data_IF_291774082140
#
_entry.id   IF_291774082140
#
_cell.length_a   1.000
_cell.length_b   1.000
_cell.length_c   1.000
_cell.angle_alpha   90.00
_cell.angle_beta   90.00
_cell.angle_gamma   90.00
#
_symmetry.space_group_name_H-M   'P 1'
#
loop_
_entity.id
_entity.type
_entity.pdbx_description
1 polymer ?
#
# COMPACT_ATOMS: atom_id res chain seq x y z
N UNK A 1 29.70 -51.85 36.73
CA UNK A 1 29.38 -50.61 38.14
C UNK A 1 30.06 -49.68 37.87
N UNK A 2 29.58 -47.56 37.32
CA UNK A 2 28.68 -47.48 37.58
C UNK A 2 27.77 -45.97 36.26
N UNK A 3 26.63 -46.39 36.75
CA UNK A 3 25.96 -45.24 35.74
C UNK A 3 25.93 -44.16 35.26
N UNK A 4 25.82 -42.98 34.09
CA UNK A 4 25.74 -41.59 33.92
C UNK A 4 24.83 -41.27 34.96
N UNK A 5 24.77 -39.77 35.41
CA UNK A 5 24.03 -39.25 35.97
C UNK A 5 23.23 -38.37 35.24
N UNK A 6 21.98 -38.05 34.95
CA UNK A 6 20.92 -37.27 34.53
C UNK A 6 21.53 -35.41 34.02
N UNK A 7 20.90 -35.12 33.04
CA UNK A 7 20.54 -33.91 32.63
C UNK A 7 19.60 -32.95 34.09
N UNK A 8 19.78 -31.98 34.02
CA UNK A 8 19.16 -31.11 34.69
C UNK A 8 17.93 -30.18 34.18
N UNK A 9 16.47 -30.43 34.43
CA UNK A 9 15.45 -29.73 33.84
C UNK A 9 15.74 -28.73 33.86
N UNK A 10 14.91 -27.75 33.61
CA UNK A 10 14.39 -26.42 33.21
C UNK A 10 12.91 -26.66 34.46
N UNK A 11 12.67 -25.63 35.08
CA UNK A 11 11.41 -25.86 35.73
C UNK A 11 10.26 -25.54 34.82
N UNK A 12 9.33 -26.32 35.25
CA UNK A 12 8.01 -26.43 34.14
C UNK A 12 7.13 -24.71 34.53
N UNK A 13 7.03 -24.21 32.80
CA UNK A 13 6.60 -22.50 33.58
C UNK A 13 4.98 -22.62 34.45
N UNK A 14 5.17 -21.80 35.25
CA UNK A 14 3.95 -21.57 36.51
C UNK A 14 2.73 -21.36 35.40
N UNK A 15 2.06 -22.26 35.25
CA UNK A 15 0.89 -22.28 34.74
C UNK A 15 -0.49 -21.30 35.63
N UNK A 16 0.09 -20.77 36.58
CA UNK A 16 -0.65 -19.45 37.46
C UNK A 16 -0.32 -18.33 36.98
N UNK A 17 0.99 -17.69 36.51
CA UNK A 17 1.39 -16.68 36.01
C UNK A 17 0.65 -16.71 34.67
N UNK A 18 0.44 -18.01 33.24
CA UNK A 18 0.25 -17.86 32.54
C UNK A 18 -1.37 -17.45 32.40
N UNK A 19 -1.92 -18.18 33.35
CA UNK A 19 -3.53 -17.60 33.75
C UNK A 19 -3.58 -16.35 34.11
N UNK A 20 -2.95 -15.85 34.42
CA UNK A 20 -3.20 -14.54 35.73
C UNK A 20 -2.71 -13.62 34.26
N UNK A 21 -1.97 -13.91 33.05
CA UNK A 21 -1.99 -13.04 31.97
C UNK A 21 -2.75 -13.32 31.42
N UNK A 22 -3.66 -13.95 31.21
CA UNK A 22 -4.98 -14.46 30.43
C UNK A 22 -6.15 -13.56 31.00
N UNK A 23 -5.99 -13.51 31.97
CA UNK A 23 -7.38 -13.29 32.79
C UNK A 23 -6.83 -11.81 32.59
N UNK A 24 -6.02 -11.18 33.01
CA UNK A 24 -5.95 -9.71 32.57
C UNK A 24 -5.98 -9.19 31.46
N UNK A 25 -5.41 -10.36 30.34
CA UNK A 25 -5.69 -9.47 28.81
C UNK A 25 -7.60 -9.85 28.68
N UNK A 26 -8.23 -10.38 29.23
CA UNK A 26 -9.49 -10.81 28.96
C UNK A 26 -10.36 -9.27 29.76
N UNK A 27 -9.63 -9.03 31.06
CA UNK A 27 -10.32 -7.85 31.39
C UNK A 27 -10.12 -6.54 30.66
N UNK A 28 -9.02 -6.14 30.53
CA UNK A 28 -8.35 -5.18 29.93
C UNK A 28 -9.36 -4.93 28.16
N UNK A 29 -9.81 -6.46 27.69
CA UNK A 29 -10.47 -6.53 26.45
C UNK A 29 -11.94 -6.36 27.13
N UNK A 30 -12.37 -6.94 27.85
CA UNK A 30 -13.46 -6.14 28.37
C UNK A 30 -13.91 -4.67 29.00
N UNK A 31 -12.97 -4.18 29.46
CA UNK A 31 -12.72 -2.70 29.48
C UNK A 31 -12.96 -1.88 28.33
N UNK A 32 -11.71 -2.23 27.55
CA UNK A 32 -12.22 -1.51 25.97
C UNK A 32 -13.24 -1.51 25.65
N UNK A 33 -14.13 -2.97 25.25
CA UNK A 33 -15.15 -2.92 24.55
C UNK A 33 -16.39 -2.16 25.19
N UNK A 34 -16.62 -2.64 26.54
CA UNK A 34 -17.77 -2.15 27.91
C UNK A 34 -16.92 -0.43 27.31
N UNK A 35 -16.03 -0.35 27.01
CA UNK A 35 -16.15 1.66 27.37
C UNK A 35 -16.52 1.56 25.76
N UNK A 36 -16.29 1.06 24.46
CA UNK A 36 -16.99 1.63 22.94
C UNK A 36 -18.21 1.19 23.27
N UNK A 37 -18.85 0.21 23.97
CA UNK A 37 -20.18 0.01 24.05
C UNK A 37 -20.56 1.31 24.88
N UNK A 38 -20.68 2.32 26.02
CA UNK A 38 -20.88 2.66 26.60
C UNK A 38 -20.44 4.11 26.23
N UNK A 39 -19.97 4.54 25.02
CA UNK A 39 -19.58 5.90 24.83
C UNK A 39 -19.58 6.22 23.38
N UNK A 40 -20.12 5.08 22.56
CA UNK A 40 -20.56 5.10 21.27
C UNK A 40 -21.85 4.52 21.00
N UNK A 41 -22.32 3.49 21.47
CA UNK A 41 -23.38 2.56 21.16
C UNK A 41 -24.62 3.14 22.36
N UNK A 42 -24.42 2.79 23.39
CA UNK A 42 -25.83 3.47 24.55
C UNK A 42 -25.81 5.18 25.23
N UNK A 43 -26.13 5.94 24.46
CA UNK A 43 -26.87 6.91 24.28
C UNK A 43 -28.13 6.98 23.42
N UNK A 44 -29.32 6.45 23.42
CA UNK A 44 -30.79 6.36 23.27
C UNK A 44 -31.26 4.98 22.88
N UNK A 45 -32.14 4.73 24.06
CA UNK A 45 -33.41 4.05 23.72
C UNK A 45 -33.99 4.19 24.80
N UNK A 46 -35.46 4.70 24.91
CA UNK A 46 -36.30 4.46 25.46
C UNK A 46 -37.85 4.90 24.46
N UNK A 47 -38.32 4.08 23.96
CA UNK A 47 -39.89 3.75 23.72
C UNK A 47 -40.37 3.42 22.59
N UNK A 48 -41.08 2.65 22.53
CA UNK A 48 -42.43 2.94 21.93
C UNK A 48 -42.58 2.08 20.41
N UNK A 49 -43.29 0.82 19.92
CA UNK A 49 -43.66 0.63 18.75
C UNK A 49 -44.79 0.81 18.96
N UNK A 50 -45.72 1.28 17.19
CA UNK A 50 -46.50 0.70 16.32
C UNK A 50 -46.88 1.54 15.49
N UNK A 51 -48.04 1.34 14.18
CA UNK A 51 -48.02 0.96 13.37
C UNK A 51 -48.41 1.59 12.13
N UNK A 52 -47.47 1.17 10.74
CA UNK A 52 -47.80 1.91 9.63
C UNK A 52 -49.67 1.90 9.18
N UNK A 53 -49.68 2.86 8.59
CA UNK A 53 -50.95 3.08 7.93
C UNK A 53 -50.79 4.34 6.45
N UNK A 54 -50.80 4.40 5.66
CA UNK A 54 -51.61 5.14 4.65
C UNK A 54 -51.27 6.46 4.25
N UNK A 55 -51.13 7.23 3.36
CA UNK A 55 -51.41 7.66 1.61
C UNK A 55 -51.56 9.26 2.18
N UNK A 56 -51.24 10.33 1.99
CA UNK A 56 -51.27 11.43 1.60
C UNK A 56 -50.57 13.08 1.03
N UNK A 57 -50.70 13.48 0.38
CA UNK A 57 -49.82 14.31 -0.52
C UNK A 57 -50.06 15.69 0.33
N UNK A 58 -49.32 16.70 0.22
CA UNK A 58 -49.72 17.93 0.78
C UNK A 58 -48.37 19.05 0.73
N UNK A 59 -48.35 20.09 0.47
CA UNK A 59 -47.45 20.57 0.23
C UNK A 59 -47.25 21.67 1.66
N UNK A 60 -45.93 22.07 1.60
CA UNK A 60 -45.33 24.12 2.37
C UNK A 60 -45.26 23.86 4.12
N UNK A 61 -43.94 24.55 4.45
CA UNK A 61 -43.16 25.10 5.09
C UNK A 61 -42.89 24.66 6.62
N UNK A 62 -41.91 24.81 6.99
CA UNK A 62 -40.88 25.18 7.92
C UNK A 62 -40.97 24.31 9.06
N UNK A 63 -39.28 24.08 9.30
CA UNK A 63 -39.07 23.89 10.74
C UNK A 63 -38.32 22.55 11.39
N UNK A 64 -37.02 21.67 11.05
CA UNK A 64 -36.69 21.01 11.80
C UNK A 64 -35.72 20.49 11.00
N UNK A 65 -34.49 20.28 11.66
CA UNK A 65 -33.19 19.99 11.12
C UNK A 65 -33.64 18.14 11.94
N UNK A 66 -34.04 17.43 11.43
CA UNK A 66 -33.63 16.21 11.67
C UNK A 66 -33.04 15.60 10.94
N UNK A 67 -31.70 14.99 11.64
CA UNK A 67 -30.66 14.14 11.08
C UNK A 67 -31.19 13.20 9.76
N UNK A 68 -30.86 12.65 9.20
CA UNK A 68 -31.40 12.03 7.76
C UNK A 68 -30.60 10.97 8.47
N UNK A 69 -31.19 9.68 8.69
CA UNK A 69 -30.41 7.93 8.68
C UNK A 69 -29.20 8.30 7.81
N UNK A 70 -28.20 8.08 8.21
CA UNK A 70 -27.53 7.76 7.08
C UNK A 70 -26.76 6.21 6.87
N UNK A 71 -27.65 6.20 5.73
CA UNK A 71 -27.92 5.17 4.70
C UNK A 71 -26.65 5.14 4.09
N UNK A 72 -26.54 4.13 3.57
CA UNK A 72 -25.39 4.19 1.71
C UNK A 72 -25.68 5.37 1.05
N UNK A 73 -24.51 5.99 1.06
CA UNK A 73 -24.43 7.19 -0.33
C UNK A 73 -23.71 6.40 -1.54
N UNK A 74 -24.12 7.13 -2.74
CA UNK A 74 -23.42 6.38 -3.70
C UNK A 74 -23.82 8.02 -4.77
N UNK A 75 -22.84 8.23 -5.62
CA UNK A 75 -22.93 9.14 -6.51
C UNK A 75 -22.13 8.94 -7.72
N UNK A 76 -23.01 9.20 -9.24
CA UNK A 76 -21.85 9.33 -10.36
C UNK A 76 -21.62 10.50 -10.74
N UNK A 77 -21.44 10.58 -12.26
CA UNK A 77 -20.60 12.03 -12.41
C UNK A 77 -21.46 13.29 -11.72
N UNK A 78 -20.79 14.71 -11.82
CA UNK A 78 -21.30 15.84 -11.26
C UNK A 78 -22.08 15.52 -9.87
N UNK A 79 -21.78 14.48 -9.06
CA UNK A 79 -22.45 14.81 -7.62
C UNK A 79 -21.59 15.13 -6.29
N UNK A 80 -21.92 15.21 -5.29
CA UNK A 80 -21.23 16.06 -4.70
C UNK A 80 -20.50 15.07 -3.66
N UNK A 81 -19.19 15.15 -3.09
CA UNK A 81 -18.40 14.14 -2.49
C UNK A 81 -18.16 14.90 -1.10
N UNK A 82 -18.62 14.18 -0.04
CA UNK A 82 -18.36 14.44 1.16
C UNK A 82 -16.74 13.87 1.80
N UNK A 83 -15.76 14.50 2.26
CA UNK A 83 -14.29 13.62 2.85
C UNK A 83 -14.85 13.53 4.28
N UNK A 84 -13.91 12.26 4.95
CA UNK A 84 -14.08 12.37 6.44
C UNK A 84 -13.42 13.53 6.85
N UNK A 85 -13.16 15.21 6.44
CA UNK A 85 -12.77 15.95 7.34
C UNK A 85 -13.87 17.03 7.37
N UNK A 86 -15.13 16.67 6.47
CA UNK A 86 -16.14 17.29 6.01
C UNK A 86 -15.97 18.71 5.37
N UNK A 87 -14.93 18.12 4.60
CA UNK A 87 -14.19 18.90 2.98
C UNK A 87 -15.58 18.94 2.10
N UNK A 88 -16.02 19.39 1.04
CA UNK A 88 -17.18 18.92 -0.23
C UNK A 88 -16.05 19.11 -1.38
N UNK A 89 -16.70 18.21 -2.14
CA UNK A 89 -15.56 18.55 -3.89
C UNK A 89 -16.87 17.74 -4.80
N UNK A 90 -16.75 18.28 -6.07
CA UNK A 90 -17.51 17.25 -7.35
C UNK A 90 -17.15 16.61 -7.37
N UNK A 91 -17.92 15.17 -7.60
CA UNK A 91 -17.38 13.80 -8.05
C UNK A 91 -16.94 14.25 -9.62
N UNK A 92 -15.78 13.69 -10.63
CA UNK A 92 -16.07 14.64 -11.87
C UNK A 92 -15.63 12.96 -12.80
N UNK A 93 -16.47 12.10 -13.66
CA UNK A 93 -15.76 11.17 -14.41
C UNK A 93 -16.95 10.85 -14.93
N UNK A 94 -16.69 10.90 -16.39
CA UNK A 94 -17.84 11.31 -17.37
C UNK A 94 -17.47 9.50 -17.77
N UNK A 95 -16.82 8.77 -17.63
CA UNK A 95 -16.48 7.52 -17.78
C UNK A 95 -17.30 6.25 -17.30
N UNK A 96 -18.17 7.01 -16.58
CA UNK A 96 -19.53 5.78 -15.99
C UNK A 96 -19.43 4.66 -14.48
N UNK A 97 -17.85 5.69 -13.92
CA UNK A 97 -17.83 5.53 -12.85
C UNK A 97 -18.25 6.12 -11.92
N UNK A 98 -18.54 4.96 -10.35
CA UNK A 98 -19.37 6.10 -9.27
C UNK A 98 -18.68 5.99 -8.18
N UNK A 99 -18.64 6.58 -6.84
CA UNK A 99 -18.41 6.26 -5.66
C UNK A 99 -19.15 5.91 -4.52
N UNK A 100 -19.12 5.20 -4.15
CA UNK A 100 -19.96 4.04 -3.17
C UNK A 100 -19.65 4.63 -1.46
N UNK A 101 -20.04 4.61 -0.37
CA UNK A 101 -19.94 5.02 0.79
C UNK A 101 -21.00 4.01 1.53
N UNK A 102 -20.77 2.93 2.43
CA UNK A 102 -21.77 2.12 3.36
C UNK A 102 -20.61 2.25 5.03
N UNK A 103 -21.34 3.26 5.40
CA UNK A 103 -20.69 3.81 6.98
C UNK A 103 -21.05 2.10 8.44
N UNK A 104 -21.63 1.32 7.83
CA UNK A 104 -22.16 0.04 8.52
C UNK A 104 -21.12 -0.97 7.90
N UNK A 105 -21.00 -1.46 6.19
CA UNK A 105 -20.12 -1.98 5.72
C UNK A 105 -19.29 -1.22 4.63
N UNK A 106 -18.29 -0.49 4.73
CA UNK A 106 -17.35 0.34 4.30
C UNK A 106 -16.59 -0.69 2.82
N UNK A 107 -16.95 -1.88 3.29
CA UNK A 107 -15.88 -2.94 2.06
C UNK A 107 -16.82 -3.64 0.93
N UNK A 108 -18.35 -3.06 0.52
CA UNK A 108 -18.65 -3.21 -0.32
C UNK A 108 -18.28 -3.76 -1.85
N UNK A 109 -17.66 -4.48 -2.52
CA UNK A 109 -16.66 -4.28 -3.50
C UNK A 109 -17.45 -4.32 -4.78
N UNK A 110 -18.64 -4.05 -5.21
CA UNK A 110 -19.57 -3.37 -6.03
C UNK A 110 -19.04 -2.39 -6.82
N UNK A 111 -18.09 -1.94 -6.32
CA UNK A 111 -17.90 -0.20 -7.07
C UNK A 111 -16.99 -0.43 -8.23
N UNK A 112 -17.04 0.14 -9.47
CA UNK A 112 -15.77 0.27 -10.53
C UNK A 112 -15.68 2.19 -10.61
N UNK A 113 -13.85 2.14 -11.42
CA UNK A 113 -13.43 2.97 -11.60
C UNK A 113 -14.28 4.03 -13.44
N UNK A 114 -14.55 2.97 -13.73
CA UNK A 114 -15.24 3.44 -15.15
C UNK A 114 -15.93 2.19 -15.81
N UNK A 115 -16.35 2.35 -16.97
CA UNK A 115 -17.21 1.24 -17.83
C UNK A 115 -16.74 0.32 -18.42
N UNK A 116 -15.66 0.63 -18.91
CA UNK A 116 -14.22 -0.84 -19.50
C UNK A 116 -13.59 -1.21 -18.27
N UNK A 117 -13.73 -0.77 -16.88
CA UNK A 117 -13.09 -1.78 -15.87
C UNK A 117 -14.06 -2.50 -15.07
N UNK A 118 -13.65 -4.23 -14.77
CA UNK A 118 -14.53 -4.61 -14.15
C UNK A 118 -14.89 -4.26 -12.51
N UNK A 119 -15.80 -4.54 -11.61
CA UNK A 119 -16.03 -3.62 -10.33
C UNK A 119 -14.98 -4.94 -9.33
N UNK A 120 -14.73 -4.49 -8.47
CA UNK A 120 -13.06 -4.37 -7.48
C UNK A 120 -13.78 -5.98 -7.19
N UNK A 121 -15.03 -6.16 -7.08
CA UNK A 121 -15.22 -8.11 -6.45
C UNK A 121 -15.08 -9.11 -7.65
N UNK A 122 -15.09 -7.96 -9.15
CA UNK A 122 -15.19 -9.15 -10.63
C UNK A 122 -13.73 -9.49 -10.48
N UNK A 123 -13.64 -10.69 -11.08
CA UNK A 123 -12.47 -11.01 -11.87
C UNK A 123 -11.83 -10.12 -12.69
N UNK A 124 -10.50 -10.03 -12.59
CA UNK A 124 -9.64 -9.09 -13.49
C UNK A 124 -9.02 -10.33 -14.45
N UNK A 125 -9.40 -10.46 -15.80
CA UNK A 125 -8.31 -10.82 -16.94
C UNK A 125 -7.41 -10.66 -17.62
N UNK A 126 -6.67 -11.09 -17.29
CA UNK A 126 -5.07 -10.30 -18.00
C UNK A 126 -5.11 -11.23 -18.98
N UNK A 127 -4.32 -10.02 -19.67
CA UNK A 127 -4.23 -9.89 -21.33
C UNK A 127 -5.33 -9.28 -21.91
N UNK A 128 -7.03 -9.18 -21.35
CA UNK A 128 -7.99 -8.60 -21.54
C UNK A 128 -7.75 -7.50 -21.14
N UNK A 129 -8.22 -7.60 -19.71
CA UNK A 129 -8.50 -6.10 -19.11
C UNK A 129 -7.34 -5.24 -18.99
N UNK A 130 -7.31 -3.95 -19.51
CA UNK A 130 -5.91 -3.42 -19.91
C UNK A 130 -6.21 -2.08 -18.45
N UNK A 131 -5.19 -2.29 -17.43
CA UNK A 131 -4.42 -2.22 -16.87
C UNK A 131 -3.61 -0.44 -17.02
N UNK A 132 -4.50 0.85 -16.97
CA UNK A 132 -4.11 1.98 -17.06
C UNK A 132 -4.00 3.08 -15.40
N UNK A 133 -2.95 2.84 -14.88
CA UNK A 133 -1.84 2.95 -14.24
C UNK A 133 -1.63 4.34 -13.92
N UNK A 134 -1.43 5.38 -12.52
CA UNK A 134 -0.18 6.11 -12.68
C UNK A 134 0.20 5.79 -10.77
N UNK A 135 2.15 6.02 -11.13
CA UNK A 135 2.68 5.70 -10.01
C UNK A 135 2.53 7.28 -8.97
N UNK A 136 2.04 6.72 -7.64
CA UNK A 136 1.81 7.54 -6.23
C UNK A 136 3.10 7.69 -5.54
N UNK A 137 4.70 8.22 -6.66
CA UNK A 137 5.76 8.39 -6.10
C UNK A 137 6.08 9.37 -5.39
N UNK A 138 6.94 9.59 -4.39
CA UNK A 138 7.63 10.72 -3.44
C UNK A 138 7.05 9.96 -1.77
N UNK A 139 6.39 8.85 -1.54
CA UNK A 139 6.28 8.39 -0.70
C UNK A 139 7.59 8.42 0.18
N UNK A 140 8.53 8.41 -0.26
CA UNK A 140 10.38 7.80 -0.50
C UNK A 140 11.45 8.98 -0.80
N UNK A 141 10.86 10.00 -1.63
CA UNK A 141 12.00 10.93 -1.17
C UNK A 141 11.45 11.88 -1.16
N UNK A 142 11.65 12.60 0.31
CA UNK A 142 11.78 14.02 1.12
C UNK A 142 12.86 14.02 0.83
N UNK A 143 13.41 15.77 0.26
CA UNK A 143 14.26 16.24 0.49
C UNK A 143 14.53 17.72 1.08
N UNK A 144 14.24 18.04 2.17
CA UNK A 144 14.45 18.90 2.67
C UNK A 144 15.74 19.76 3.24
N UNK A 145 16.66 18.76 2.82
CA UNK A 145 17.61 19.03 3.56
C UNK A 145 18.92 18.86 1.90
N UNK A 146 19.56 19.94 1.25
CA UNK A 146 20.45 19.92 0.30
C UNK A 146 21.91 18.97 0.18
N UNK A 147 22.24 18.56 1.79
CA UNK A 147 22.79 17.86 1.91
C UNK A 147 22.61 16.35 1.55
N UNK A 148 21.47 16.07 2.07
CA UNK A 148 20.80 14.76 2.17
C UNK A 148 21.23 14.18 0.62
N UNK A 149 21.84 12.72 0.65
CA UNK A 149 22.26 12.11 -0.72
C UNK A 149 21.25 11.17 -0.94
N UNK A 150 20.51 10.40 0.60
CA UNK A 150 19.14 9.63 0.27
C UNK A 150 18.80 9.47 1.27
N UNK A 151 17.56 8.38 1.31
CA UNK A 151 16.60 8.57 2.44
C UNK A 151 17.28 8.13 3.59
N UNK A 152 18.25 8.06 4.23
CA UNK A 152 18.82 7.32 5.45
C UNK A 152 20.14 8.58 5.53
N UNK A 153 20.63 9.48 5.03
CA UNK A 153 21.28 10.56 5.64
C UNK A 153 19.95 11.83 5.79
N UNK A 154 18.72 11.52 4.42
CA UNK A 154 18.09 12.59 5.48
C UNK A 154 17.58 12.49 7.10
N UNK A 155 17.24 11.10 7.08
CA UNK A 155 16.47 10.61 8.63
C UNK A 155 17.42 10.57 9.79
N UNK A 156 18.64 10.50 9.44
CA UNK A 156 19.86 10.79 10.27
C UNK A 156 19.75 12.29 10.67
N UNK A 157 19.91 13.39 9.49
CA UNK A 157 20.01 14.53 9.89
C UNK A 157 18.43 14.91 10.36
N UNK A 158 17.08 14.91 10.44
CA UNK A 158 16.30 14.93 11.22
C UNK A 158 16.02 14.37 12.69
N UNK A 159 16.64 13.19 12.51
CA UNK A 159 17.25 12.50 14.49
C UNK A 159 18.43 13.52 14.63
N UNK A 160 18.93 14.16 14.59
CA UNK A 160 19.97 14.58 15.13
C UNK A 160 19.48 16.29 15.55
N UNK A 161 18.32 16.02 14.92
CA UNK A 161 17.59 18.14 14.92
C UNK A 161 16.67 17.65 16.10
N UNK A 162 16.26 16.31 16.60
CA UNK A 162 14.77 16.12 17.19
C UNK A 162 13.33 16.29 16.22
N UNK A 163 13.54 16.36 14.73
CA UNK A 163 12.85 16.80 14.24
C UNK A 163 11.80 15.71 13.46
N UNK A 164 12.40 14.84 13.41
CA UNK A 164 11.80 13.45 12.51
C UNK A 164 10.37 12.97 12.73
N UNK A 165 9.99 12.57 13.31
CA UNK A 165 8.72 12.39 13.66
C UNK A 165 7.48 13.92 12.93
N UNK A 166 8.13 14.89 13.56
CA UNK A 166 6.88 16.34 13.07
C UNK A 166 6.88 16.50 11.76
N UNK A 167 8.47 16.19 10.93
CA UNK A 167 8.82 16.83 9.82
C UNK A 167 8.36 15.46 8.90
N UNK A 168 8.03 13.97 9.14
CA UNK A 168 7.58 13.09 8.71
C UNK A 168 6.28 12.77 8.79
N UNK A 169 5.74 13.18 10.00
CA UNK A 169 4.20 13.29 10.00
C UNK A 169 3.26 14.58 9.13
N UNK A 170 4.20 15.61 9.17
CA UNK A 170 3.78 17.13 8.62
C UNK A 170 4.04 16.82 6.75
N UNK A 171 4.97 15.87 6.47
CA UNK A 171 5.48 15.60 5.02
C UNK A 171 3.81 14.52 4.85
N UNK A 172 4.34 13.62 5.13
CA UNK A 172 2.51 12.58 5.07
C UNK A 172 1.67 13.53 4.65
N UNK A 173 1.13 14.62 6.27
CA UNK A 173 -0.39 15.31 6.00
C UNK A 173 0.02 16.29 4.79
N UNK A 174 0.96 17.07 4.61
CA UNK A 174 0.92 17.60 3.33
C UNK A 174 0.79 17.01 2.29
N UNK A 175 1.64 16.21 2.16
CA UNK A 175 1.61 15.11 0.78
C UNK A 175 -0.03 14.81 0.91
N UNK A 176 -0.55 14.47 1.72
CA UNK A 176 -2.03 13.64 1.89
C UNK A 176 -2.90 15.23 1.37
N UNK A 177 -2.61 16.16 1.79
CA UNK A 177 -3.27 17.49 2.62
C UNK A 177 -3.39 19.42 1.35
N UNK A 178 -2.11 19.19 0.66
CA UNK A 178 -1.22 20.36 0.48
C UNK A 178 -1.10 20.61 -1.35
N UNK A 179 -2.78 21.04 -1.87
CA UNK A 179 -3.30 20.87 -2.95
C UNK A 179 -1.85 21.73 -4.22
N UNK A 180 -1.01 22.36 -3.89
CA UNK A 180 0.05 22.78 -4.33
C UNK A 180 1.11 21.70 -4.67
N UNK A 181 1.81 20.88 -3.92
CA UNK A 181 2.87 20.09 -4.39
C UNK A 181 2.65 18.34 -3.72
N UNK A 182 1.64 18.03 -3.29
CA UNK A 182 0.84 16.98 -2.91
C UNK A 182 0.24 15.68 -3.68
N UNK A 183 0.30 14.79 -3.64
CA UNK A 183 0.12 14.06 -4.93
C UNK A 183 -1.17 12.50 -4.15
N UNK A 184 -1.66 13.25 -2.85
CA UNK A 184 -2.28 12.09 -2.60
C UNK A 184 -3.40 12.18 -1.36
N UNK A 185 -4.19 13.36 -2.08
CA UNK A 185 -5.26 13.34 -1.22
C UNK A 185 -6.47 12.41 -1.70
N UNK A 186 -8.20 12.89 -1.20
CA UNK A 186 -9.04 11.60 -1.21
C UNK A 186 -9.38 12.69 -3.15
N UNK A 187 -9.30 13.59 -3.30
CA UNK A 187 -9.80 14.59 -4.82
C UNK A 187 -9.25 13.49 -5.61
N UNK A 188 -7.48 13.74 -5.58
CA UNK A 188 -6.45 13.13 -6.45
C UNK A 188 -7.25 11.95 -6.61
N UNK A 189 -7.42 10.73 -5.97
CA UNK A 189 -8.04 9.59 -6.30
C UNK A 189 -9.03 9.63 -7.38
N UNK A 190 -9.95 11.09 -7.06
CA UNK A 190 -11.16 11.42 -8.09
C UNK A 190 -10.75 11.94 -8.73
N UNK A 191 -9.47 12.53 -9.24
CA UNK A 191 -8.65 13.05 -10.81
C UNK A 191 -8.32 11.87 -11.28
N UNK A 192 -7.52 10.94 -10.80
CA UNK A 192 -6.78 9.74 -11.36
C UNK A 192 -8.53 9.06 -11.84
N UNK A 193 -9.24 8.67 -11.39
CA UNK A 193 -10.50 7.87 -12.06
C UNK A 193 -11.24 8.71 -12.98
N UNK A 194 -11.55 10.31 -12.76
CA UNK A 194 -11.82 10.93 -13.61
C UNK A 194 -11.11 11.45 -15.24
N UNK A 195 -9.54 10.78 -15.01
CA UNK A 195 -8.84 10.81 -16.31
C UNK A 195 -8.84 9.67 -17.05
N UNK A 196 -9.59 8.58 -16.67
CA UNK A 196 -10.07 7.20 -17.06
C UNK A 196 -9.05 5.92 -16.26
N UNK A 197 -8.26 6.49 -15.80
CA UNK A 197 -7.32 5.65 -15.18
C UNK A 197 -8.01 4.44 -14.04
N UNK A 198 -7.58 3.31 -13.90
CA UNK A 198 -8.25 2.10 -13.16
C UNK A 198 -7.61 1.48 -11.95
N UNK A 199 -6.19 1.72 -12.07
CA UNK A 199 -4.85 1.45 -11.06
C UNK A 199 -3.97 2.67 -10.67
N UNK A 200 -3.69 2.61 -9.50
CA UNK A 200 -2.31 3.09 -9.15
C UNK A 200 -1.18 1.94 -8.36
N UNK A 201 -0.31 2.56 -8.67
CA UNK A 201 1.15 2.06 -7.98
C UNK A 201 1.53 2.78 -6.64
N UNK A 202 1.97 2.26 -5.54
CA UNK A 202 2.15 2.91 -4.34
C UNK A 202 3.46 2.10 -4.01
N UNK A 203 4.48 3.14 -4.51
CA UNK A 203 5.62 2.41 -3.35
C UNK A 203 5.56 2.59 -1.93
N UNK A 204 5.91 1.73 -1.38
CA UNK A 204 6.29 1.19 0.07
C UNK A 204 7.33 1.43 0.22
N UNK A 205 8.20 1.59 1.60
CA UNK A 205 9.32 1.86 1.65
C UNK A 205 9.25 0.12 2.81
N UNK A 206 10.40 -0.76 3.39
CA UNK A 206 9.87 -1.78 3.90
C UNK A 206 10.35 -1.54 5.59
N UNK A 207 10.32 -0.06 6.40
CA UNK A 207 9.91 0.29 7.15
C UNK A 207 8.52 0.56 7.57
N UNK A 208 7.87 0.87 6.40
CA UNK A 208 6.21 0.64 6.25
C UNK A 208 5.73 -0.23 7.36
N UNK A 209 6.24 -1.76 7.96
CA UNK A 209 5.88 -2.10 8.55
C UNK A 209 6.52 -2.38 9.50
N UNK A 210 6.27 -3.14 11.09
CA UNK A 210 6.90 -3.51 11.89
C UNK A 210 8.27 -4.57 11.39
N UNK A 211 9.37 -3.62 11.72
CA UNK A 211 11.20 -3.84 11.56
C UNK A 211 11.53 -4.25 12.67
N UNK A 212 12.89 -4.78 12.25
CA UNK A 212 13.73 -5.08 13.48
C UNK A 212 15.14 -4.54 13.33
N UNK A 213 16.13 -4.37 14.32
CA UNK A 213 17.19 -3.58 13.50
C UNK A 213 18.65 -5.07 12.72
N UNK A 214 19.32 -4.09 12.53
CA UNK A 214 20.15 -4.94 12.08
C UNK A 214 20.98 -5.73 12.50
N UNK A 215 20.87 -5.75 13.86
CA UNK A 215 21.83 -6.27 14.56
C UNK A 215 22.51 -5.32 15.51
N UNK A 216 23.79 -6.47 16.22
CA UNK A 216 24.50 -6.04 17.10
C UNK A 216 25.92 -6.45 16.70
N UNK A 217 26.98 -5.30 16.22
CA UNK A 217 27.75 -5.30 15.67
C UNK A 217 29.05 -6.09 16.82
N UNK A 218 30.51 -6.88 16.54
CA UNK A 218 31.36 -7.51 17.57
C UNK A 218 31.54 -6.19 18.96
N UNK A 219 31.26 -5.07 19.04
CA UNK A 219 31.45 -4.30 19.74
C UNK A 219 30.21 -3.60 20.32
N UNK A 220 29.02 -4.64 20.59
CA UNK A 220 27.86 -4.02 20.63
C UNK A 220 27.24 -3.18 20.09
N UNK A 221 27.86 -2.30 19.43
CA UNK A 221 27.02 -1.29 18.67
C UNK A 221 25.81 -1.61 18.07
N UNK A 222 24.52 -1.45 17.89
CA UNK A 222 23.43 -1.36 17.40
C UNK A 222 23.83 -1.07 15.90
N UNK A 223 23.94 -1.72 14.84
CA UNK A 223 23.75 -0.50 13.96
C UNK A 223 21.97 -0.53 13.39
N UNK A 224 21.33 0.64 14.09
CA UNK A 224 19.99 0.93 13.90
C UNK A 224 19.71 1.49 12.56
N UNK A 225 18.94 1.27 11.68
CA UNK A 225 18.32 1.90 10.61
C UNK A 225 17.55 3.14 11.36
N UNK A 226 17.45 4.31 10.43
CA UNK A 226 17.53 5.73 11.25
C UNK A 226 15.69 5.59 11.50
N UNK A 227 15.08 5.02 10.51
CA UNK A 227 13.70 5.07 9.82
C UNK A 227 12.87 4.80 11.35
N UNK A 228 11.79 5.83 10.53
CA UNK A 228 10.46 5.67 11.49
C UNK A 228 9.67 4.15 11.10
N UNK A 229 9.32 3.47 12.20
CA UNK A 229 8.03 2.68 11.85
C UNK A 229 6.86 2.74 11.97
N UNK A 230 6.35 2.43 11.06
CA UNK A 230 4.28 2.12 11.13
C UNK A 230 3.84 3.36 10.46
N UNK A 231 4.87 4.74 10.40
CA UNK A 231 4.41 5.61 10.12
C UNK A 231 3.77 6.44 8.82
N UNK A 232 4.12 5.73 7.88
CA UNK A 232 3.48 6.05 6.42
C UNK A 232 2.52 4.49 6.56
N UNK A 233 1.94 4.07 7.17
CA UNK A 233 1.16 2.32 6.97
C UNK A 233 -0.07 3.25 7.31
N UNK A 234 -0.54 3.92 8.30
CA UNK A 234 -1.78 4.74 8.79
C UNK A 234 -2.03 5.47 6.89
N UNK A 235 -1.42 6.44 6.57
CA UNK A 235 -1.70 6.85 5.23
C UNK A 235 -1.94 5.53 4.10
N UNK A 236 -1.07 4.46 3.70
CA UNK A 236 -1.31 3.96 2.68
C UNK A 236 -3.02 2.57 2.86
N UNK A 237 -2.82 2.70 4.62
CA UNK A 237 -4.76 2.11 4.73
C UNK A 237 -5.86 3.33 4.38
N UNK A 238 -5.60 4.40 4.43
CA UNK A 238 -6.11 5.35 4.07
C UNK A 238 -6.37 5.72 2.39
N UNK A 239 -5.20 5.21 1.91
CA UNK A 239 -5.69 5.55 0.65
C UNK A 239 -6.05 4.34 0.06
N UNK A 240 -5.87 2.94 0.36
CA UNK A 240 -6.77 1.76 0.26
C UNK A 240 -8.09 1.84 0.27
N UNK A 241 -9.30 2.65 1.86
CA UNK A 241 -10.43 3.20 1.63
C UNK A 241 -10.38 3.91 0.39
N UNK A 242 -9.53 4.91 0.10
CA UNK A 242 -9.96 5.76 -1.62
C UNK A 242 -10.13 5.04 -2.55
N UNK A 243 -9.41 4.22 -2.46
CA UNK A 243 -9.22 3.31 -3.58
C UNK A 243 -10.34 2.30 -4.09
N UNK A 244 -10.40 1.93 -2.97
CA UNK A 244 -12.03 1.21 -2.38
C UNK A 244 -13.30 1.40 -2.82
N UNK A 245 -13.41 3.05 -2.10
CA UNK A 245 -14.65 3.89 -2.15
C UNK A 245 -14.89 4.92 -3.81
N UNK A 246 -13.84 4.49 -4.99
CA UNK A 246 -13.90 4.70 -6.36
C UNK A 246 -13.58 3.77 -6.85
N UNK A 247 -13.44 2.68 -6.98
CA UNK A 247 -13.21 1.52 -7.90
C UNK A 247 -11.49 1.31 -8.30
N UNK A 248 -10.53 1.97 -7.48
CA UNK A 248 -9.75 1.81 -8.01
C UNK A 248 -8.77 0.70 -7.71
N UNK A 249 -8.19 0.02 -8.37
CA UNK A 249 -7.11 -0.87 -7.88
C UNK A 249 -5.45 -0.57 -7.43
N UNK A 250 -5.15 -1.84 -6.77
CA UNK A 250 -3.57 -0.92 -6.27
C UNK A 250 -2.64 -1.66 -6.44
N UNK A 251 -1.85 -1.92 -7.31
CA UNK A 251 -0.58 -2.19 -7.10
C UNK A 251 0.93 -1.78 -5.78
N UNK A 252 0.71 -2.66 -4.81
CA UNK A 252 1.17 -1.88 -3.46
C UNK A 252 3.01 -2.51 -4.42
N UNK A 253 3.69 -1.77 -4.16
CA UNK A 253 4.92 -1.71 -4.54
C UNK A 253 6.34 -1.96 -3.63
N UNK A 254 6.86 -2.53 -3.35
CA UNK A 254 8.27 -2.80 -1.73
C UNK A 254 9.68 -2.31 -2.44
N UNK A 255 9.60 -0.61 -2.39
CA UNK A 255 10.25 0.02 -3.28
C UNK A 255 11.89 0.29 -2.64
N UNK A 256 11.75 -0.53 -1.53
CA UNK A 256 13.19 -0.36 -0.84
C UNK A 256 13.26 -2.12 -0.38
N UNK A 257 15.16 -2.10 0.23
CA UNK A 257 14.93 -3.69 0.74
C UNK A 257 16.22 -3.32 1.57
N UNK A 258 16.00 -3.86 2.85
CA UNK A 258 16.90 -4.09 3.68
C UNK A 258 19.07 -3.92 2.99
N UNK A 259 19.60 -3.14 3.00
CA UNK A 259 21.21 -2.93 2.76
C UNK A 259 21.17 -2.24 1.04
N UNK A 260 20.11 -1.92 0.46
CA UNK A 260 19.54 -1.77 -0.85
C UNK A 260 19.99 -2.42 -1.92
N UNK A 261 18.85 -2.60 -2.41
CA UNK A 261 19.15 -3.25 -4.10
C UNK A 261 19.64 -2.66 -4.91
N UNK A 262 19.62 -1.21 -4.76
CA UNK A 262 20.15 -0.39 -5.91
C UNK A 262 20.52 1.23 -5.85
N UNK A 263 20.93 1.77 -4.46
CA UNK A 263 21.07 2.68 -4.23
C UNK A 263 22.64 3.48 -5.15
N UNK A 264 22.44 4.53 -5.34
CA UNK A 264 23.48 5.59 -5.94
C UNK A 264 24.20 5.98 -4.87
N UNK A 265 24.11 6.47 -3.42
CA UNK A 265 24.71 7.16 -3.12
C UNK A 265 25.13 6.41 -1.72
N UNK A 266 24.82 5.06 -1.84
CA UNK A 266 25.47 4.25 -0.82
C UNK A 266 25.50 2.49 -1.44
N UNK A 267 26.52 1.75 -0.61
CA UNK A 267 26.86 0.35 -1.35
C UNK A 267 25.53 -0.75 -1.51
N UNK A 268 25.05 -1.04 -2.61
CA UNK A 268 24.31 -2.19 -2.61
C UNK A 268 24.85 -3.68 -1.97
N UNK A 269 23.64 -3.56 -0.96
CA UNK A 269 23.96 -4.93 -0.18
C UNK A 269 22.98 -5.89 0.11
N UNK A 270 22.21 -5.70 -0.66
CA UNK A 270 20.96 -6.54 -0.79
C UNK A 270 21.52 -7.91 -1.39
N UNK A 271 21.46 -9.49 -1.04
CA UNK A 271 21.62 -10.51 -1.34
C UNK A 271 23.28 -10.57 -1.91
N UNK A 272 24.09 -9.54 -1.13
CA UNK A 272 25.86 -9.45 -1.35
C UNK A 272 26.39 -9.66 0.21
N UNK A 273 27.17 -11.01 -0.53
CA UNK A 273 27.51 -11.59 0.88
C UNK A 273 26.91 -11.91 2.22
N UNK A 274 27.56 -12.53 3.38
CA UNK A 274 26.37 -12.83 4.04
C UNK A 274 25.32 -11.90 4.97
N UNK A 275 26.12 -10.78 5.11
CA UNK A 275 25.09 -9.57 5.57
C UNK A 275 23.63 -9.73 4.39
N UNK A 276 24.10 -9.70 2.90
CA UNK A 276 23.13 -9.30 1.90
C UNK A 276 22.10 -10.53 2.06
N UNK A 277 22.46 -11.71 2.70
CA UNK A 277 21.86 -12.70 2.74
C UNK A 277 20.56 -12.65 3.91
N UNK A 278 21.58 -11.72 4.84
CA UNK A 278 20.61 -11.62 6.04
C UNK A 278 19.00 -10.47 6.18
N UNK A 279 19.98 -9.12 5.17
CA UNK A 279 18.92 -8.61 4.29
C UNK A 279 18.17 -9.10 3.77
N UNK A 280 18.11 -10.29 2.63
CA UNK A 280 17.19 -10.52 2.05
C UNK A 280 16.16 -11.59 2.61
N UNK A 281 16.32 -11.99 3.95
CA UNK A 281 15.71 -13.13 4.99
C UNK A 281 14.72 -12.08 5.82
N UNK A 282 15.19 -10.83 6.13
CA UNK A 282 14.30 -9.41 6.35
C UNK A 282 13.15 -9.22 5.77
N UNK A 283 13.89 -9.11 4.71
CA UNK A 283 12.45 -8.64 3.09
C UNK A 283 11.68 -9.66 2.97
N UNK A 284 12.02 -11.05 2.98
CA UNK A 284 10.85 -12.03 3.20
C UNK A 284 9.70 -12.03 4.01
N UNK A 285 11.09 -11.75 5.25
CA UNK A 285 9.57 -11.36 6.73
C UNK A 285 8.74 -10.66 6.35
N UNK A 286 8.98 -9.33 5.69
CA UNK A 286 8.20 -8.14 5.54
C UNK A 286 7.41 -8.57 4.74
N UNK A 287 7.74 -9.24 3.12
CA UNK A 287 6.44 -9.87 2.27
C UNK A 287 5.75 -10.56 3.09
N UNK A 288 5.95 -11.28 4.24
CA UNK A 288 5.40 -12.23 4.70
C UNK A 288 4.03 -11.17 5.39
N UNK A 289 4.38 -10.37 6.43
CA UNK A 289 3.69 -9.54 7.00
C UNK A 289 2.88 -8.43 5.81
N UNK A 290 3.36 -8.20 4.89
CA UNK A 290 2.72 -7.41 4.27
C UNK A 290 1.67 -8.40 3.23
N UNK A 291 1.89 -9.27 2.46
CA UNK A 291 0.94 -10.55 2.23
C UNK A 291 -0.03 -11.09 3.30
N UNK A 292 0.08 -11.12 4.74
CA UNK A 292 -1.14 -11.60 5.57
C UNK A 292 -2.01 -10.36 5.92
N UNK A 293 -1.57 -8.88 5.58
CA UNK A 293 -2.14 -8.22 5.60
C UNK A 293 -3.16 -7.80 4.34
N UNK A 294 -2.82 -7.81 3.40
CA UNK A 294 -3.35 -7.30 2.12
C UNK A 294 -4.62 -8.92 2.02
N UNK A 295 -4.58 -9.88 2.17
CA UNK A 295 -5.73 -10.59 2.25
C UNK A 295 -6.67 -11.05 3.01
N UNK A 296 -6.81 -9.74 3.98
CA UNK A 296 -7.97 -9.55 5.06
C UNK A 296 -8.85 -9.34 4.01
N UNK A 297 -10.54 -9.50 4.31
CA UNK A 297 -11.42 -8.97 3.76
C UNK A 297 -11.34 -7.83 3.06
N UNK A 298 -10.85 -6.75 3.97
CA UNK A 298 -11.24 -5.43 3.63
C UNK A 298 -10.16 -5.00 2.44
N UNK A 299 -9.02 -5.78 2.06
CA UNK A 299 -7.73 -4.81 1.55
C UNK A 299 -7.58 -6.17 0.06
N UNK A 300 -8.18 -7.18 0.15
CA UNK A 300 -7.99 -8.24 -0.86
C UNK A 300 -8.59 -8.00 -2.37
N UNK A 301 -9.78 -7.31 -2.40
CA UNK A 301 -10.05 -6.42 -3.50
C UNK A 301 -9.86 -5.70 -4.22
N UNK A 302 -8.95 -4.85 -3.27
CA UNK A 302 -8.12 -3.44 -3.94
C UNK A 302 -7.20 -3.84 -4.15
N UNK A 303 -6.39 -4.61 -3.48
CA UNK A 303 -4.68 -4.56 -3.26
C UNK A 303 -4.39 -5.94 -4.16
N UNK A 304 -4.59 -6.32 -5.30
CA UNK A 304 -4.41 -7.15 -6.24
C UNK A 304 -3.50 -7.17 -6.92
N UNK A 305 -2.39 -6.18 -6.84
CA UNK A 305 -0.88 -6.74 -7.29
C UNK A 305 0.08 -6.47 -6.45
N UNK A 306 1.30 -7.05 -6.10
CA UNK A 306 2.08 -6.73 -4.78
C UNK A 306 3.64 -6.74 -5.90
N UNK A 307 4.08 -5.74 -5.84
CA UNK A 307 5.41 -5.58 -6.21
C UNK A 307 6.26 -5.98 -4.98
N UNK A 308 7.03 -7.03 -4.99
CA UNK A 308 8.08 -7.22 -3.94
C UNK A 308 9.85 -6.79 -3.54
N UNK A 309 9.84 -6.13 -4.95
CA UNK A 309 11.09 -6.17 -4.96
C UNK A 309 11.57 -5.19 -6.48
N UNK A 310 11.23 -3.74 -5.98
CA UNK A 310 12.14 -2.38 -7.14
C UNK A 310 13.28 -2.66 -7.57
N UNK A 311 13.29 -2.27 -9.22
CA UNK A 311 14.44 -2.37 -9.67
C UNK A 311 16.01 -2.53 -9.05
N UNK A 312 16.05 -3.95 -8.91
CA UNK A 312 16.95 -4.44 -8.13
C UNK A 312 17.75 -4.46 -9.59
N UNK A 313 19.34 -4.09 -8.79
CA UNK A 313 20.99 -3.61 -10.05
C UNK A 313 21.50 -5.22 -9.81
N UNK A 314 20.93 -5.73 -11.21
CA UNK A 314 21.18 -7.33 -11.62
C UNK A 314 22.96 -6.95 -11.84
N UNK A 315 22.99 -5.80 -12.46
CA UNK A 315 24.97 -6.08 -12.45
C UNK A 315 25.88 -6.28 -11.47
N UNK A 316 25.01 -5.77 -10.28
CA UNK A 316 25.71 -5.71 -8.71
C UNK A 316 25.38 -6.68 -8.26
N UNK A 317 23.92 -7.54 -8.35
CA UNK A 317 23.58 -8.33 -7.42
C UNK A 317 23.83 -9.77 -7.86
N UNK A 318 23.41 -9.86 -9.38
CA UNK A 318 23.31 -11.07 -10.24
C UNK A 318 22.09 -11.48 -10.40
N UNK A 319 22.01 -11.68 -11.68
CA UNK A 319 20.65 -12.45 -11.86
C UNK A 319 19.95 -13.53 -11.00
N UNK A 320 20.91 -15.13 -11.31
CA UNK A 320 20.93 -16.34 -10.68
C UNK A 320 20.01 -15.84 -8.63
N UNK A 321 21.19 -14.81 -8.17
CA UNK A 321 20.50 -14.37 -7.02
C UNK A 321 19.01 -14.07 -7.23
N UNK A 322 18.99 -12.84 -7.97
CA UNK A 322 17.50 -12.20 -7.48
C UNK A 322 16.19 -13.45 -8.31
N UNK A 323 16.70 -14.36 -8.72
CA UNK A 323 15.96 -15.46 -9.66
C UNK A 323 15.67 -16.46 -8.31
N UNK A 324 16.50 -16.72 -7.45
CA UNK A 324 16.01 -17.49 -6.53
C UNK A 324 15.27 -16.93 -5.51
N UNK A 325 15.74 -15.60 -4.94
CA UNK A 325 14.72 -14.75 -4.06
C UNK A 325 13.57 -14.49 -4.61
N UNK A 326 13.26 -14.43 -6.43
CA UNK A 326 12.00 -14.26 -6.30
C UNK A 326 10.96 -15.37 -6.99
N UNK A 327 11.73 -16.38 -6.30
CA UNK A 327 11.25 -18.04 -6.21
C UNK A 327 11.18 -18.00 -5.33
N UNK A 328 12.09 -18.21 -4.27
CA UNK A 328 11.37 -17.63 -2.44
C UNK A 328 10.10 -17.20 -2.24
N UNK A 329 10.22 -15.85 -2.85
CA UNK A 329 9.16 -15.37 -2.49
C UNK A 329 7.91 -15.51 -3.52
N UNK A 330 7.51 -16.23 -4.40
CA UNK A 330 6.45 -17.22 -4.81
C UNK A 330 6.34 -18.36 -4.21
N UNK A 331 7.24 -19.05 -3.68
CA UNK A 331 6.73 -19.87 -2.55
C UNK A 331 5.89 -19.68 -1.46
N UNK A 332 6.73 -18.37 -0.81
CA UNK A 332 6.19 -17.49 0.63
C UNK A 332 4.59 -17.35 0.44
N UNK A 333 4.26 -16.66 -0.48
CA UNK A 333 3.14 -15.92 -0.97
C UNK A 333 1.72 -17.09 -1.23
N UNK A 334 2.57 -18.27 -1.99
CA UNK A 334 1.49 -19.24 -2.37
C UNK A 334 1.30 -20.14 -1.12
N UNK A 335 2.05 -20.17 -0.08
CA UNK A 335 2.10 -21.14 1.20
C UNK A 335 1.36 -20.21 1.93
N UNK A 336 1.00 -18.89 1.73
CA UNK A 336 -0.17 -18.49 2.27
C UNK A 336 -1.22 -17.95 1.99
N UNK A 337 -1.49 -17.99 0.36
CA UNK A 337 -2.71 -18.12 -0.50
C UNK A 337 -3.01 -19.45 -1.17
N UNK A 338 -2.11 -20.22 -1.14
CA UNK A 338 -2.28 -21.65 -2.17
C UNK A 338 -1.98 -21.64 -3.61
N UNK A 339 -1.25 -22.31 -4.12
CA UNK A 339 -1.01 -23.01 -5.32
C UNK A 339 -2.41 -23.08 -6.58
N UNK A 340 -3.79 -22.71 -6.17
CA UNK A 340 -4.73 -22.12 -7.21
C UNK A 340 -4.61 -20.94 -7.80
N UNK A 341 -5.07 -21.00 -8.71
CA UNK A 341 -5.12 -19.46 -9.38
C UNK A 341 -6.55 -18.51 -9.20
N UNK A 342 -6.51 -17.38 -9.02
CA UNK A 342 -7.18 -16.26 -8.12
C UNK A 342 -7.26 -16.39 -6.90
N UNK A 343 -6.53 -16.80 -6.09
CA UNK A 343 -5.84 -17.06 -4.13
C UNK A 343 -4.91 -16.00 -4.19
N UNK A 344 -5.23 -14.50 -3.56
CA UNK A 344 -4.10 -13.78 -3.23
C UNK A 344 -4.05 -12.83 -4.58
N UNK A 345 -3.07 -11.31 -4.48
CA UNK A 345 -2.88 -10.86 -4.95
C UNK A 345 -1.69 -11.62 -6.05
N UNK A 346 -1.57 -11.09 -7.70
CA UNK A 346 -0.39 -11.25 -8.56
C UNK A 346 0.72 -10.75 -7.65
N UNK A 347 1.42 -11.53 -7.97
CA UNK A 347 3.46 -10.79 -8.06
C UNK A 347 4.16 -10.52 -8.73
N UNK A 348 4.05 -9.06 -8.31
CA UNK A 348 5.50 -8.21 -9.03
C UNK A 348 6.65 -8.26 -9.40
N UNK A 349 7.54 -8.70 -10.37
CA UNK A 349 8.82 -9.02 -10.23
C UNK A 349 9.73 -7.88 -11.03
N UNK A 350 10.22 -6.88 -10.56
CA UNK A 350 11.16 -5.83 -11.76
C UNK A 350 12.20 -6.88 -12.84
N UNK A 351 12.39 -6.47 -13.62
CA UNK A 351 12.89 -7.53 -14.78
C UNK A 351 14.56 -6.73 -14.44
N UNK A 352 15.12 -6.08 -13.46
CA UNK A 352 16.22 -5.24 -13.12
C UNK A 352 16.75 -4.83 -13.95
N UNK A 353 16.14 -4.37 -15.11
CA UNK A 353 17.01 -3.33 -16.51
C UNK A 353 17.43 -4.30 -17.29
N UNK A 354 17.17 -5.93 -16.91
CA UNK A 354 18.13 -6.93 -18.57
C UNK A 354 17.02 -6.70 -19.37
N UNK A 355 15.34 -6.66 -19.37
CA UNK A 355 14.90 -6.49 -20.01
C UNK A 355 13.69 -7.97 -19.92
N UNK A 356 12.68 -8.23 -20.88
CA UNK A 356 11.76 -8.86 -20.69
C UNK A 356 12.28 -10.23 -21.22
N UNK A 357 12.92 -10.34 -21.99
CA UNK A 357 13.56 -11.43 -22.58
C UNK A 357 14.81 -12.04 -21.92
N UNK A 358 15.37 -11.64 -20.69
CA UNK A 358 16.17 -12.02 -19.99
C UNK A 358 15.93 -13.12 -19.02
N UNK A 359 14.68 -12.94 -18.70
CA UNK A 359 13.64 -13.53 -18.12
C UNK A 359 12.74 -14.90 -18.59
N UNK A 360 13.15 -15.11 -19.91
CA UNK A 360 12.23 -15.60 -20.56
C UNK A 360 12.50 -17.23 -20.21
N UNK A 361 11.48 -18.21 -20.07
CA UNK A 361 11.79 -19.14 -18.72
C UNK A 361 11.56 -19.25 -17.38
N UNK A 362 11.72 -18.32 -16.76
CA UNK A 362 12.01 -17.93 -15.69
C UNK A 362 10.51 -18.54 -14.59
N UNK A 363 10.17 -19.20 -13.97
CA UNK A 363 9.37 -20.08 -13.14
C UNK A 363 7.90 -20.46 -14.31
N UNK A 364 8.64 -21.40 -14.86
CA UNK A 364 7.23 -22.18 -16.01
C UNK A 364 6.44 -22.27 -15.04
N UNK A 365 5.63 -22.59 -15.49
CA UNK A 365 3.90 -22.71 -14.62
C UNK A 365 3.74 -22.44 -13.04
N UNK A 366 4.29 -21.26 -12.96
CA UNK A 366 4.61 -19.98 -11.88
C UNK A 366 2.68 -19.72 -12.35
N UNK A 367 1.96 -19.54 -10.87
CA UNK A 367 1.15 -19.01 -10.66
C UNK A 367 1.15 -17.29 -10.76
N UNK A 368 0.09 -16.56 -10.94
CA UNK A 368 -0.18 -15.12 -10.65
C UNK A 368 1.26 -14.54 -10.37
N UNK A 369 2.41 -14.71 -11.48
CA UNK A 369 3.36 -14.12 -11.72
C UNK A 369 3.24 -12.97 -12.85
N UNK A 370 3.57 -11.94 -12.47
CA UNK A 370 3.64 -10.52 -13.50
C UNK A 370 5.64 -10.12 -13.52
N UNK A 371 5.88 -9.74 -14.36
CA UNK A 371 7.26 -9.21 -14.60
C UNK A 371 6.91 -7.38 -15.38
N UNK A 372 7.57 -6.53 -14.29
CA UNK A 372 7.62 -5.31 -14.37
C UNK A 372 8.94 -4.62 -14.89
N UNK A 373 8.43 -3.88 -16.11
CA UNK A 373 9.57 -2.91 -16.77
C UNK A 373 9.35 -1.52 -16.82
N UNK A 374 10.62 -0.78 -16.53
CA UNK A 374 10.60 0.21 -16.25
C UNK A 374 11.30 1.03 -17.14
N UNK A 375 10.50 1.07 -19.00
CA UNK A 375 11.10 1.85 -19.99
C UNK A 375 11.50 3.64 -19.55
N UNK A 376 12.47 4.00 -19.27
CA UNK A 376 13.18 5.19 -19.37
C UNK A 376 13.78 5.51 -20.41
N UNK A 377 13.48 7.18 -21.11
CA UNK A 377 14.36 7.83 -22.40
C UNK A 377 15.03 8.43 -21.66
N UNK A 378 14.85 8.98 -20.41
CA UNK A 378 15.66 10.15 -19.88
C UNK A 378 16.98 9.89 -19.33
N UNK A 379 17.07 8.13 -19.69
CA UNK A 379 18.72 7.64 -18.96
C UNK A 379 19.28 7.17 -19.45
N UNK A 380 20.32 7.11 -20.18
CA UNK A 380 21.62 6.50 -20.79
C UNK A 380 22.58 7.51 -21.52
N UNK A 381 23.15 6.84 -22.94
CA UNK A 381 24.10 8.01 -23.32
C UNK A 381 23.43 8.60 -24.19
N UNK A 382 22.15 8.43 -24.97
CA UNK A 382 21.56 9.28 -26.11
C UNK A 382 20.79 9.80 -25.55
N UNK A 383 20.54 10.51 -24.45
CA UNK A 383 19.84 11.50 -23.71
C UNK A 383 19.02 12.01 -25.01
N UNK A 384 17.30 11.36 -24.92
CA UNK A 384 16.37 11.89 -25.73
C UNK A 384 16.02 13.93 -25.40
N UNK A 385 16.59 14.90 -25.57
CA UNK A 385 16.56 15.95 -24.85
C UNK A 385 15.25 16.88 -25.89
N UNK A 386 14.53 16.06 -26.59
CA UNK A 386 13.33 16.69 -27.39
C UNK A 386 11.96 17.58 -26.66
N UNK A 387 11.36 18.63 -26.60
CA UNK A 387 10.42 19.16 -25.78
C UNK A 387 9.36 18.27 -26.36
N UNK A 388 8.33 18.34 -25.06
CA UNK A 388 7.18 17.36 -24.83
C UNK A 388 6.12 18.15 -25.31
N UNK A 389 6.20 19.47 -26.02
CA UNK A 389 5.37 20.20 -26.59
C UNK A 389 6.34 21.18 -27.72
N UNK A 390 5.63 21.45 -28.97
CA UNK A 390 7.17 22.81 -29.59
C UNK A 390 5.46 23.88 -30.04
N UNK A 391 5.61 24.88 -28.91
CA UNK A 391 4.33 25.68 -28.96
C UNK A 391 3.69 25.79 -27.93
N UNK A 392 2.20 26.29 -28.25
CA UNK A 392 1.11 26.37 -27.72
C UNK A 392 0.01 25.06 -27.76
N UNK A 393 -0.15 24.55 -28.96
CA UNK A 393 -1.24 24.00 -29.05
C UNK A 393 -0.97 22.66 -28.58
N UNK A 394 -1.97 22.28 -27.76
CA UNK A 394 -2.02 20.96 -26.56
C UNK A 394 -1.84 19.54 -27.96
N UNK A 395 -2.78 19.83 -28.64
CA UNK A 395 -2.70 18.70 -29.96
C UNK A 395 -1.17 18.09 -30.56
N UNK A 396 -0.07 18.91 -30.04
CA UNK A 396 1.01 19.14 -30.85
C UNK A 396 2.30 18.08 -29.34
N UNK A 397 1.08 17.67 -27.93
CA UNK A 397 1.97 16.74 -26.98
C UNK A 397 1.90 15.57 -27.40
N UNK A 398 2.79 14.26 -27.98
CA UNK A 398 2.56 13.37 -28.37
C UNK A 398 3.66 12.96 -28.91
N UNK A 399 5.07 13.66 -29.59
CA UNK A 399 5.94 13.35 -30.57
C UNK A 399 7.05 12.32 -30.15
N UNK A 400 8.10 12.43 -30.51
CA UNK A 400 9.35 11.12 -30.72
C UNK A 400 9.04 9.91 -29.37
N UNK A 401 9.35 10.95 -28.33
CA UNK A 401 8.83 10.14 -27.16
C UNK A 401 7.40 9.36 -26.89
N UNK A 402 6.33 10.39 -26.62
CA UNK A 402 5.13 9.34 -26.58
C UNK A 402 4.70 7.94 -27.61
N UNK A 403 4.71 9.13 -29.21
CA UNK A 403 5.09 7.87 -30.05
C UNK A 403 6.11 6.48 -29.57
N UNK A 404 7.39 6.77 -28.81
CA UNK A 404 7.79 5.51 -28.45
C UNK A 404 7.82 4.83 -27.52
N UNK A 405 7.18 5.51 -26.48
CA UNK A 405 6.50 4.94 -25.59
C UNK A 405 4.80 3.73 -25.57
N UNK A 406 4.51 4.51 -26.67
CA UNK A 406 3.29 3.57 -27.21
C UNK A 406 3.55 2.30 -28.07
N UNK A 407 5.12 2.17 -28.16
CA UNK A 407 5.25 1.29 -28.82
C UNK A 407 5.82 -0.24 -28.22
#
# INVERSE_FOLDING_TARGET
MSSPTSSSDAPPPDHNLLFGTLVALVIIILAIILSVYFVVIKKKSDDGAAPLTGGGTGNSSAGGNEKAPMGVLTGGDGSTVTTNSGETFTYRNSFGGYWFVDQENPFVSGVHANSWTPALNESWTWGMDHVNSVNLGGCVLYQPYPSAGDEWDLTTLMHADGTLQMKMEQHYDTFTVSALLAFQTEEDIVQIAGAGLNWVQVPIPFWAVRWSDVGQLGNRTSEAEPFIEGLCWKYIVRLFAWAWKYGIRVNLDLHTAPGSQNSRCRQVNFLKGAMGIANAQRLLDYICIITKFILQPEYHDVVQMFGVLNESLLPTIRQLQVSVFYLQVHDLVCNITSYSTGKGPYISFHDGFSGISSWAGFLPGANRVILDTHPYFAFGVNLNTEPIVSGEDPKSVGRLWPGRACQ
#
